data_IF_410411681175
#
_entry.id   IF_410411681175
#
_cell.length_a   1.000
_cell.length_b   1.000
_cell.length_c   1.000
_cell.angle_alpha   90.00
_cell.angle_beta   90.00
_cell.angle_gamma   90.00
#
_symmetry.space_group_name_H-M   'P 1'
#
loop_
_entity.id
_entity.type
_entity.pdbx_description
1 polymer ?
#
# COMPACT_ATOMS: atom_id res chain seq x y z
N UNK A 1 25.62 22.13 22.58
CA UNK A 1 25.51 21.96 21.38
C UNK A 1 25.14 20.49 21.54
N UNK A 2 23.93 19.81 21.66
CA UNK A 2 23.46 18.21 21.61
C UNK A 2 23.39 18.31 20.10
N UNK A 3 23.92 17.51 19.16
CA UNK A 3 23.95 17.19 17.74
C UNK A 3 22.46 16.30 18.11
N UNK A 4 21.45 16.67 17.71
CA UNK A 4 20.28 15.85 17.27
C UNK A 4 20.44 14.34 16.15
N UNK A 5 20.66 13.28 17.40
CA UNK A 5 20.80 11.87 16.03
C UNK A 5 19.81 12.09 15.49
N UNK A 6 20.07 12.13 14.26
CA UNK A 6 18.57 11.72 12.93
C UNK A 6 18.14 10.53 13.45
N UNK A 7 16.84 10.30 13.96
CA UNK A 7 15.89 9.06 13.59
C UNK A 7 15.89 8.43 12.34
N UNK A 8 17.20 7.56 12.07
CA UNK A 8 16.92 7.10 11.08
C UNK A 8 15.55 5.54 11.43
N UNK A 9 14.55 6.29 10.80
CA UNK A 9 13.62 4.83 10.51
C UNK A 9 13.98 3.52 9.79
N UNK A 10 14.62 2.63 10.93
CA UNK A 10 14.97 1.72 10.50
C UNK A 10 13.72 1.13 9.34
N UNK A 11 14.71 0.74 7.89
CA UNK A 11 13.92 -0.33 6.50
C UNK A 11 12.77 -0.44 7.37
N UNK A 12 11.36 -0.83 6.80
CA UNK A 12 10.28 -1.73 7.08
C UNK A 12 10.91 -3.36 7.23
N UNK A 13 10.01 -4.17 8.06
CA UNK A 13 9.75 -5.61 8.07
C UNK A 13 10.73 -6.23 6.73
N UNK A 14 12.15 -6.19 7.16
CA UNK A 14 12.98 -6.69 5.91
C UNK A 14 12.91 -7.73 5.09
N UNK A 15 11.53 -8.03 4.52
CA UNK A 15 11.20 -8.67 3.28
C UNK A 15 11.41 -8.77 2.40
N UNK A 16 11.49 -9.56 1.60
CA UNK A 16 11.52 -9.63 -0.16
C UNK A 16 10.38 -9.48 -0.59
N UNK A 17 10.00 -8.70 -1.55
CA UNK A 17 8.74 -7.75 -2.06
C UNK A 17 7.92 -9.34 -2.68
N UNK A 18 8.56 -10.25 -3.51
CA UNK A 18 7.47 -11.48 -3.88
C UNK A 18 7.27 -12.09 -2.59
N UNK A 19 7.90 -12.39 -0.98
CA UNK A 19 7.31 -13.20 -0.14
C UNK A 19 6.31 -12.07 0.80
N UNK A 20 6.72 -10.84 0.59
CA UNK A 20 5.31 -9.95 1.45
C UNK A 20 4.37 -10.38 0.16
N UNK A 21 4.21 -10.59 -1.30
CA UNK A 21 2.95 -10.96 -2.32
C UNK A 21 2.53 -12.43 -2.01
N UNK A 22 3.01 -12.82 -1.48
CA UNK A 22 2.97 -14.52 -1.50
C UNK A 22 2.30 -14.65 -0.47
N UNK A 23 2.83 -13.96 0.69
CA UNK A 23 2.29 -14.03 2.21
C UNK A 23 0.42 -13.44 1.74
N UNK A 24 0.44 -12.45 0.92
CA UNK A 24 -0.70 -12.02 0.86
C UNK A 24 -2.03 -13.32 0.22
N UNK A 25 -1.52 -13.54 -0.79
CA UNK A 25 -2.27 -14.58 -1.76
C UNK A 25 -2.33 -15.50 -1.04
N UNK A 26 -1.82 -16.24 -0.04
CA UNK A 26 -2.16 -16.67 0.99
C UNK A 26 -3.24 -16.54 1.92
N UNK A 27 -3.20 -15.16 2.84
CA UNK A 27 -4.03 -14.92 3.55
C UNK A 27 -5.49 -14.53 2.82
N UNK A 28 -4.88 -13.67 1.85
CA UNK A 28 -5.99 -13.67 0.38
C UNK A 28 -7.24 -15.05 0.14
N UNK A 29 -6.70 -16.54 0.52
CA UNK A 29 -7.12 -17.30 0.09
C UNK A 29 -7.96 -18.22 1.40
N UNK A 30 -7.35 -17.66 2.70
CA UNK A 30 -7.84 -18.33 3.95
C UNK A 30 -9.25 -17.77 4.24
N UNK A 31 -10.03 -18.96 4.36
CA UNK A 31 -11.19 -18.59 5.00
C UNK A 31 -11.72 -18.38 6.20
N UNK A 32 -10.90 -18.10 6.84
CA UNK A 32 -10.68 -17.43 8.48
C UNK A 32 -10.39 -16.00 8.38
N UNK A 33 -9.59 -15.68 7.40
CA UNK A 33 -9.28 -14.41 7.25
C UNK A 33 -10.06 -13.19 6.57
N UNK A 34 -10.30 -12.39 6.59
CA UNK A 34 -11.22 -11.42 6.07
C UNK A 34 -10.44 -9.83 5.68
N UNK A 35 -10.04 -10.02 4.62
CA UNK A 35 -9.37 -9.07 4.18
C UNK A 35 -9.96 -7.56 3.48
N UNK A 36 -10.32 -6.29 3.93
CA UNK A 36 -10.91 -5.74 3.48
C UNK A 36 -10.32 -5.54 2.29
N UNK A 37 -11.31 -5.07 0.95
CA UNK A 37 -11.07 -4.76 -0.43
C UNK A 37 -9.72 -6.19 -0.81
N UNK A 38 -10.45 -7.03 -0.66
CA UNK A 38 -10.03 -8.62 -1.07
C UNK A 38 -9.91 -8.82 -2.93
N UNK A 39 -11.30 -7.95 -3.08
CA UNK A 39 -11.16 -8.53 -4.90
C UNK A 39 -10.09 -7.37 -5.52
N UNK A 40 -9.60 -5.90 -5.18
CA UNK A 40 -8.99 -5.34 -5.63
C UNK A 40 -7.46 -5.50 -5.31
N UNK A 41 -7.15 -6.06 -4.25
CA UNK A 41 -6.01 -6.56 -3.57
C UNK A 41 -5.76 -7.98 -4.48
N UNK A 42 -6.61 -8.74 -4.78
CA UNK A 42 -6.19 -10.24 -5.33
C UNK A 42 -5.74 -9.72 -6.92
N UNK A 43 -6.95 -8.72 -7.24
CA UNK A 43 -6.08 -8.47 -8.43
C UNK A 43 -4.70 -7.72 -8.48
N UNK A 44 -4.20 -7.13 -7.77
CA UNK A 44 -3.25 -6.32 -7.75
C UNK A 44 -2.17 -7.08 -7.66
N UNK A 45 -2.43 -8.36 -6.78
CA UNK A 45 -1.58 -9.10 -6.61
C UNK A 45 -1.31 -10.57 -7.54
N UNK A 46 -2.16 -10.37 -7.90
CA UNK A 46 -2.25 -11.49 -9.53
C UNK A 46 -1.32 -10.75 -10.53
N UNK A 47 -1.15 -9.87 -10.42
CA UNK A 47 -0.33 -8.60 -11.98
C UNK A 47 0.81 -9.75 -12.02
N UNK A 48 1.19 -9.88 -13.22
CA UNK A 48 2.96 -10.00 -13.62
C UNK A 48 3.74 -9.17 -12.93
N UNK A 49 3.41 -8.24 -12.00
CA UNK A 49 4.29 -7.14 -12.22
C UNK A 49 3.59 -6.62 -11.05
N UNK A 50 3.51 -6.85 -9.79
CA UNK A 50 2.47 -6.04 -8.84
C UNK A 50 3.64 -4.88 -8.31
N UNK A 51 2.74 -4.00 -7.99
CA UNK A 51 3.80 -2.79 -7.48
C UNK A 51 4.71 -2.85 -6.66
N UNK A 52 6.26 -2.67 -6.56
CA UNK A 52 7.25 -3.01 -5.59
C UNK A 52 7.13 -2.44 -4.08
N UNK A 53 6.25 -1.39 -4.02
CA UNK A 53 6.23 -1.08 -2.79
C UNK A 53 4.42 0.05 -2.77
N UNK A 54 3.91 0.15 -1.67
CA UNK A 54 2.67 1.42 -2.07
C UNK A 54 1.24 0.05 -1.85
N UNK A 55 1.46 -1.13 -1.20
CA UNK A 55 -0.14 -1.92 -1.50
C UNK A 55 -0.87 -1.24 -0.01
N UNK A 56 -0.32 -0.69 0.72
CA UNK A 56 -1.12 -0.04 1.68
C UNK A 56 -1.77 1.56 1.11
N UNK A 57 -1.31 2.26 0.42
CA UNK A 57 -1.61 3.06 -0.20
C UNK A 57 -2.59 2.91 -1.14
N UNK A 58 -2.96 1.91 -2.04
CA UNK A 58 -3.73 1.40 -2.47
C UNK A 58 -4.93 0.75 -2.00
N UNK A 59 -4.96 0.19 -0.53
CA UNK A 59 -5.75 -0.12 0.61
C UNK A 59 -6.41 1.58 0.64
N UNK A 60 -5.68 2.37 1.07
CA UNK A 60 -5.93 3.55 1.54
C UNK A 60 -7.03 4.43 0.43
N UNK A 61 -6.40 4.32 -0.61
CA UNK A 61 -7.62 4.82 -2.12
C UNK A 61 -8.75 4.05 -2.14
N UNK A 62 -9.05 2.95 -1.90
CA UNK A 62 -10.31 2.21 -2.01
C UNK A 62 -10.86 2.54 -1.20
N UNK A 63 -10.32 2.73 0.04
CA UNK A 63 -10.96 2.89 1.11
C UNK A 63 -11.91 4.24 1.23
N UNK A 64 -10.86 5.39 0.91
CA UNK A 64 -11.23 6.63 0.50
C UNK A 64 -12.92 6.34 -0.78
N UNK A 65 -12.60 5.84 -1.60
CA UNK A 65 -13.92 6.13 -2.88
C UNK A 65 -14.58 5.41 -2.52
N UNK A 66 -14.55 4.16 -1.70
CA UNK A 66 -15.70 3.41 -1.36
C UNK A 66 -16.61 4.42 -0.52
N UNK A 67 -16.07 5.14 0.29
CA UNK A 67 -16.97 5.94 1.06
C UNK A 67 -17.17 7.23 0.69
N UNK A 68 -17.17 6.93 -0.67
CA UNK A 68 -17.48 8.35 -1.60
C UNK A 68 -16.35 9.89 -1.41
N UNK A 69 -15.02 9.20 -0.77
CA UNK A 69 -14.59 10.04 -1.40
C UNK A 69 -14.03 10.43 -2.67
N UNK A 70 -13.84 11.66 -3.60
CA UNK A 70 -13.45 11.62 -5.14
C UNK A 70 -11.81 11.71 -5.20
N UNK A 71 -11.31 11.92 -3.81
CA UNK A 71 -9.57 11.76 -4.07
C UNK A 71 -9.31 11.50 -2.58
N UNK A 72 -7.97 10.64 -2.66
CA UNK A 72 -6.97 11.04 -1.36
C UNK A 72 -5.80 11.72 -1.50
N UNK A 73 -5.59 12.39 -0.53
CA UNK A 73 -4.51 13.75 -0.47
C UNK A 73 -3.00 12.94 -0.12
N UNK A 74 -1.91 12.85 -0.27
CA UNK A 74 -0.98 12.15 0.14
C UNK A 74 0.48 13.64 -0.13
N UNK A 75 1.18 13.32 1.01
CA UNK A 75 2.57 14.39 1.05
C UNK A 75 3.49 13.20 -0.10
N UNK A 76 3.21 12.18 -0.29
CA UNK A 76 4.14 11.06 -1.60
C UNK A 76 4.08 11.60 -2.73
N UNK A 77 5.09 11.77 -3.20
CA UNK A 77 4.66 12.25 -4.26
C UNK A 77 4.75 10.93 -5.49
N UNK A 78 5.58 10.15 -5.40
CA UNK A 78 5.66 8.39 -5.93
C UNK A 78 4.59 7.94 -5.90
N UNK A 79 3.81 7.85 -4.92
CA UNK A 79 2.07 7.11 -4.53
C UNK A 79 1.16 8.29 -5.51
N UNK A 80 1.23 9.27 -5.45
CA UNK A 80 0.40 10.60 -5.95
C UNK A 80 0.60 9.96 -7.45
N UNK A 81 1.86 9.88 -8.06
CA UNK A 81 1.77 9.55 -9.68
C UNK A 81 1.38 8.41 -9.75
N UNK A 82 1.72 7.36 -8.86
CA UNK A 82 1.54 6.19 -9.47
C UNK A 82 0.23 5.16 -9.54
N UNK A 83 -0.74 5.90 -8.62
CA UNK A 83 -1.79 5.51 -7.89
C UNK A 83 -3.24 6.04 -8.32
N UNK A 84 -3.85 5.43 -9.14
CA UNK A 84 -5.12 6.19 -8.98
C UNK A 84 -6.35 6.54 -8.28
N UNK A 85 -6.56 7.96 -8.10
CA UNK A 85 -7.22 8.18 -6.74
C UNK A 85 -6.75 8.88 -5.83
N UNK A 86 -5.19 8.85 -6.08
CA UNK A 86 -4.42 9.94 -5.18
C UNK A 86 -3.82 10.96 -5.61
N UNK A 87 -3.95 11.97 -4.84
CA UNK A 87 -3.29 13.26 -5.50
C UNK A 87 -1.98 14.26 -4.54
N UNK A 88 -1.26 14.47 -4.72
CA UNK A 88 -0.07 15.50 -4.27
C UNK A 88 -0.84 16.19 -3.37
N UNK A 89 -0.59 16.92 -2.57
CA UNK A 89 -0.94 17.95 -1.15
C UNK A 89 -0.06 19.05 -2.26
N UNK A 90 -1.21 19.85 -2.75
CA UNK A 90 -0.51 21.13 -3.42
C UNK A 90 0.05 22.21 -2.24
#
# INVERSE_FOLDING_TARGET
MIGENPVSYHDGLSYPQPQIIEMLRLLLASAEVVVEHADELNTLVAAQSPPETNLADYLVVWAGLRDGCRKVITFDRKAARAIPGMELLA
#
